data_IF_975157194218
#
_entry.id   IF_975157194218
#
_cell.length_a   1.000
_cell.length_b   1.000
_cell.length_c   1.000
_cell.angle_alpha   90.00
_cell.angle_beta   90.00
_cell.angle_gamma   90.00
#
_symmetry.space_group_name_H-M   'P 1'
#
loop_
_entity.id
_entity.type
_entity.pdbx_description
1 polymer ?
#
# COMPACT_ATOMS: atom_id res chain seq x y z
N UNK A 1 -19.27 -14.53 -1.64
CA UNK A 1 -19.03 -13.70 -2.49
C UNK A 1 -17.88 -12.50 -2.01
N UNK A 2 -16.86 -13.38 -2.03
CA UNK A 2 -15.49 -13.35 -1.45
C UNK A 2 -14.73 -13.50 -2.68
N UNK A 3 -14.95 -13.33 -3.77
CA UNK A 3 -14.45 -14.10 -4.90
C UNK A 3 -13.00 -13.06 -5.15
N UNK A 4 -12.14 -12.34 -4.71
CA UNK A 4 -11.26 -11.28 -4.83
C UNK A 4 -10.37 -11.48 -3.26
N UNK A 5 -9.53 -12.39 -3.37
CA UNK A 5 -8.69 -12.24 -2.09
C UNK A 5 -7.67 -10.91 -2.20
N UNK A 6 -8.51 -9.95 -1.94
CA UNK A 6 -7.89 -8.83 -1.09
C UNK A 6 -7.46 -8.20 -0.23
N UNK A 7 -7.01 -8.67 0.31
CA UNK A 7 -6.14 -9.26 1.83
C UNK A 7 -5.18 -8.62 2.21
N UNK A 8 -4.08 -8.56 0.97
CA UNK A 8 -2.93 -8.40 1.21
C UNK A 8 -2.30 -7.15 1.34
N UNK A 9 -2.02 -7.05 2.44
CA UNK A 9 -1.56 -5.23 2.33
C UNK A 9 0.01 -5.13 1.93
N UNK A 10 -0.12 -4.49 0.72
CA UNK A 10 1.68 -5.21 0.00
C UNK A 10 2.77 -3.94 0.27
N UNK A 11 1.98 -2.64 0.48
CA UNK A 11 2.56 -1.23 0.51
C UNK A 11 1.78 -0.05 1.40
N UNK A 12 2.63 0.15 2.26
CA UNK A 12 1.75 1.46 3.02
C UNK A 12 2.71 2.79 3.20
N UNK A 13 2.37 3.88 3.27
CA UNK A 13 3.18 4.71 3.76
C UNK A 13 2.78 5.55 5.26
N UNK A 14 3.21 6.01 5.75
CA UNK A 14 3.14 6.95 7.32
C UNK A 14 3.82 8.42 6.86
N UNK A 15 2.84 8.87 7.31
CA UNK A 15 3.26 10.56 7.14
C UNK A 15 2.65 11.10 8.68
N UNK A 16 3.42 11.74 9.34
CA UNK A 16 2.91 12.84 10.70
C UNK A 16 2.22 13.54 10.25
N UNK A 17 1.86 14.81 9.18
CA UNK A 17 1.42 15.61 8.95
C UNK A 17 -0.30 14.86 8.11
N UNK A 18 -1.35 15.37 8.19
CA UNK A 18 -2.61 14.55 7.81
C UNK A 18 -2.79 15.17 6.05
N UNK A 19 -2.32 16.76 5.96
CA UNK A 19 -2.47 17.25 4.67
C UNK A 19 -1.77 16.56 3.70
N UNK A 20 -0.38 16.13 4.35
CA UNK A 20 0.33 15.18 2.80
C UNK A 20 0.19 14.23 3.02
N UNK A 21 -0.63 13.60 3.87
CA UNK A 21 -0.46 12.34 3.78
C UNK A 21 -2.29 12.02 2.65
N UNK A 22 -3.06 13.36 2.57
CA UNK A 22 -4.49 13.67 1.59
C UNK A 22 -3.93 13.88 0.31
N UNK A 23 -2.60 14.29 0.03
CA UNK A 23 -1.50 15.12 -1.16
C UNK A 23 -1.56 13.93 -2.09
N UNK A 24 -0.52 12.94 -0.66
CA UNK A 24 0.22 11.77 -1.58
C UNK A 24 -0.86 10.86 -2.09
N UNK A 25 -2.26 10.57 -1.20
CA UNK A 25 -3.38 9.47 -1.49
C UNK A 25 -3.71 9.94 -2.83
N UNK A 26 -4.34 11.23 -3.23
CA UNK A 26 -4.91 12.55 -4.34
C UNK A 26 -3.84 11.69 -5.07
N UNK A 27 -2.59 11.91 -5.26
CA UNK A 27 -1.58 11.62 -6.48
C UNK A 27 -1.80 10.20 -6.75
N UNK A 28 -1.39 9.52 -5.78
CA UNK A 28 -1.64 7.57 -6.59
C UNK A 28 -3.24 7.19 -6.24
N UNK A 29 -4.06 7.67 -6.28
CA UNK A 29 -5.71 7.83 -6.89
C UNK A 29 -5.19 7.90 -8.29
N UNK A 30 -4.42 8.93 -8.88
CA UNK A 30 -4.26 9.52 -10.47
C UNK A 30 -3.24 8.82 -11.07
N UNK A 31 -2.38 7.81 -10.40
CA UNK A 31 -1.44 7.08 -11.00
C UNK A 31 -1.65 5.97 -12.01
N UNK A 32 -0.82 5.65 -13.06
CA UNK A 32 -1.12 4.63 -13.76
C UNK A 32 -0.78 3.25 -13.13
N UNK A 33 -1.77 2.06 -13.47
CA UNK A 33 -1.37 0.73 -12.53
C UNK A 33 0.39 0.95 -12.93
N UNK A 34 0.91 0.75 -13.75
CA UNK A 34 2.45 0.21 -13.84
C UNK A 34 2.97 1.18 -12.58
N UNK A 35 2.84 2.34 -12.64
CA UNK A 35 3.44 3.13 -11.78
C UNK A 35 3.58 2.59 -10.25
N UNK A 36 2.02 2.46 -9.55
CA UNK A 36 1.73 1.90 -8.64
C UNK A 36 2.81 0.51 -8.38
N UNK A 37 2.94 -0.54 -9.50
CA UNK A 37 3.64 -1.44 -9.48
C UNK A 37 5.26 -1.52 -9.02
N UNK A 38 5.90 -0.54 -9.99
CA UNK A 38 7.44 -0.07 -9.67
C UNK A 38 6.97 0.37 -8.13
N UNK A 39 6.12 1.18 -7.31
CA UNK A 39 6.35 1.62 -6.30
C UNK A 39 6.31 0.53 -5.34
N UNK A 40 5.37 -0.89 -5.47
CA UNK A 40 5.65 -1.89 -4.65
C UNK A 40 6.27 -2.09 -4.82
N UNK A 41 7.06 -2.82 -6.10
CA UNK A 41 8.20 -3.92 -6.40
C UNK A 41 9.54 -2.63 -6.06
N UNK A 42 9.59 -1.69 -5.61
CA UNK A 42 10.69 -0.22 -4.96
C UNK A 42 10.88 -0.77 -3.57
N UNK A 43 9.47 -1.20 -3.25
CA UNK A 43 9.43 -1.42 -1.47
C UNK A 43 9.22 -2.69 -0.87
N UNK A 44 8.74 -2.91 -1.49
CA UNK A 44 8.49 -4.94 -1.50
C UNK A 44 8.76 -5.59 -2.78
N UNK A 45 9.56 -6.01 -3.79
CA UNK A 45 9.63 -6.77 -4.05
C UNK A 45 9.02 -8.13 -4.81
N UNK A 46 8.99 -8.92 -3.42
CA UNK A 46 8.41 -9.96 -3.34
C UNK A 46 7.11 -9.84 -3.08
N UNK A 47 6.65 -8.89 -3.00
CA UNK A 47 5.02 -8.54 -2.56
C UNK A 47 4.37 -9.14 -1.25
N UNK A 48 5.38 -9.43 -0.28
CA UNK A 48 5.21 -9.86 0.91
C UNK A 48 3.99 -9.04 1.71
N UNK A 49 2.75 -9.84 2.35
CA UNK A 49 2.06 -9.14 3.22
C UNK A 49 2.59 -8.56 4.47
N UNK A 50 2.45 -7.14 4.09
CA UNK A 50 3.28 -5.75 5.27
C UNK A 50 1.67 -5.98 6.69
N UNK A 51 0.54 -6.57 6.64
CA UNK A 51 -0.45 -6.53 7.80
C UNK A 51 -0.34 -7.49 8.82
N UNK A 52 0.37 -8.38 9.00
CA UNK A 52 1.03 -9.01 9.80
C UNK A 52 1.86 -8.31 11.05
N UNK A 53 2.69 -7.80 10.24
CA UNK A 53 3.75 -7.17 10.65
C UNK A 53 3.82 -5.66 11.70
N UNK A 54 2.25 -5.22 11.18
CA UNK A 54 1.77 -4.15 11.41
C UNK A 54 0.11 -3.87 12.53
N UNK A 55 -0.26 -5.44 12.58
CA UNK A 55 -1.65 -5.52 13.15
C UNK A 55 -1.10 -6.19 14.61
N UNK A 56 -0.32 -6.08 15.24
CA UNK A 56 0.30 -7.20 16.17
C UNK A 56 0.65 -8.40 16.14
N UNK A 57 1.13 -9.38 16.84
CA UNK A 57 0.66 -10.99 16.76
C UNK A 57 -0.15 -11.33 17.50
N UNK A 58 -1.55 -11.85 16.97
CA UNK A 58 -2.68 -12.67 17.32
C UNK A 58 -2.20 -13.62 18.45
#
# INVERSE_FOLDING_TARGET
TEKYDVARLVYFEQFDDPENAIQREKRLKKWNRAWKVRLIEKHNPNWDDLYPGIAGPQ
#
